data_IF_265526038963
#
_entry.id   IF_265526038963
#
_cell.length_a   1.000
_cell.length_b   1.000
_cell.length_c   1.000
_cell.angle_alpha   90.00
_cell.angle_beta   90.00
_cell.angle_gamma   90.00
#
_symmetry.space_group_name_H-M   'P 1'
#
loop_
_entity.id
_entity.type
_entity.pdbx_description
1 polymer ?
#
# COMPACT_ATOMS: atom_id res chain seq x y z
N UNK A 1 -3.60 -16.40 15.74
CA UNK A 1 -2.04 -15.24 15.68
C UNK A 1 -2.33 -13.92 15.31
N UNK A 2 -1.19 -13.21 15.75
CA UNK A 2 -1.37 -12.18 15.84
C UNK A 2 -1.37 -11.28 14.48
N UNK A 3 -2.16 -10.09 14.59
CA UNK A 3 -2.64 -9.09 13.33
C UNK A 3 -1.86 -8.12 14.24
N UNK A 4 -1.35 -7.78 13.26
CA UNK A 4 -0.31 -6.30 12.82
C UNK A 4 -0.67 -5.09 11.99
N UNK A 5 -0.40 -3.61 13.28
CA UNK A 5 -0.66 -2.45 12.51
C UNK A 5 0.70 -2.20 12.51
N UNK A 6 1.05 -1.20 10.93
CA UNK A 6 2.16 -0.99 10.85
C UNK A 6 1.94 0.52 10.59
N UNK A 7 2.92 1.57 11.09
CA UNK A 7 2.82 2.94 10.53
C UNK A 7 4.98 3.46 10.88
N UNK A 8 4.30 4.03 10.05
CA UNK A 8 5.76 4.94 10.17
C UNK A 8 5.11 6.79 10.45
N UNK A 9 6.05 7.04 11.69
CA UNK A 9 6.34 8.51 11.74
C UNK A 9 6.73 9.17 12.80
N UNK A 10 7.61 9.84 11.98
CA UNK A 10 8.15 11.27 12.59
C UNK A 10 7.66 12.49 13.24
N UNK A 11 6.41 12.48 13.86
CA UNK A 11 5.89 12.97 14.72
C UNK A 11 5.67 12.59 16.24
N UNK A 12 5.75 13.92 17.55
CA UNK A 12 5.40 13.10 18.49
C UNK A 12 4.00 12.27 18.58
N UNK A 13 3.23 11.39 19.34
CA UNK A 13 2.13 10.79 19.57
C UNK A 13 1.04 11.90 19.65
N UNK A 14 0.48 12.29 18.31
CA UNK A 14 -0.61 12.71 17.94
C UNK A 14 -1.85 12.38 18.36
N UNK A 15 -3.14 12.23 18.18
CA UNK A 15 -4.63 11.97 18.12
C UNK A 15 -4.80 10.42 17.11
N UNK A 16 -4.01 10.70 16.31
CA UNK A 16 -4.50 9.10 15.01
C UNK A 16 -3.38 8.08 15.71
N UNK A 17 -2.04 8.44 16.29
CA UNK A 17 -0.97 7.26 16.66
C UNK A 17 -2.09 6.96 18.44
N UNK A 18 -2.51 7.81 19.25
CA UNK A 18 -3.42 7.43 20.20
C UNK A 18 -4.52 6.28 19.79
N UNK A 19 -5.16 7.29 19.17
CA UNK A 19 -6.41 5.71 18.66
C UNK A 19 -6.32 4.57 18.41
N UNK A 20 -5.28 4.55 17.18
CA UNK A 20 -4.45 3.08 17.02
C UNK A 20 -3.87 2.24 18.53
N UNK A 21 -3.14 3.47 19.17
CA UNK A 21 -2.68 2.62 20.49
C UNK A 21 -3.92 1.86 20.85
N UNK A 22 -5.02 2.75 21.53
CA UNK A 22 -5.90 2.66 22.16
C UNK A 22 -6.72 1.10 21.34
N UNK A 23 -7.20 1.12 20.18
CA UNK A 23 -7.91 0.47 19.03
C UNK A 23 -7.13 -1.21 19.43
N UNK A 24 -5.85 -0.79 19.08
CA UNK A 24 -4.45 -2.16 18.70
C UNK A 24 -4.72 -3.09 20.17
N UNK A 25 -4.77 -2.01 21.18
CA UNK A 25 -5.23 -3.11 22.48
C UNK A 25 -6.67 -3.48 23.08
N UNK A 26 -7.34 -2.69 22.19
CA UNK A 26 -8.81 -3.69 22.51
C UNK A 26 -9.51 -5.06 21.24
N UNK A 27 -8.87 -4.53 20.05
CA UNK A 27 -9.12 -5.34 19.17
C UNK A 27 -8.26 -6.55 18.78
N UNK A 28 -6.77 -6.18 19.61
CA UNK A 28 -6.30 -7.69 19.43
C UNK A 28 -4.92 -7.42 18.07
N UNK A 29 -4.73 -6.33 18.31
CA UNK A 29 -3.96 -5.53 17.14
C UNK A 29 -2.13 -5.46 18.18
N UNK A 30 -0.89 -6.05 17.37
CA UNK A 30 0.27 -5.34 17.75
C UNK A 30 0.27 -4.06 16.80
N UNK A 31 0.70 -2.79 17.56
CA UNK A 31 1.21 -1.48 17.49
C UNK A 31 2.84 -1.74 16.57
N UNK A 32 2.94 -1.75 15.64
CA UNK A 32 4.53 -1.69 15.20
C UNK A 32 4.62 0.01 14.69
N UNK A 33 5.50 0.73 15.75
CA UNK A 33 5.79 2.16 14.98
C UNK A 33 7.17 2.23 14.32
N UNK A 34 7.61 2.69 12.88
CA UNK A 34 8.96 2.85 12.86
C UNK A 34 9.23 4.23 12.55
N UNK A 35 10.40 4.47 13.18
CA UNK A 35 10.70 5.90 12.98
C UNK A 35 11.58 6.01 12.25
N UNK A 36 12.25 7.54 12.07
CA UNK A 36 13.13 7.98 11.47
C UNK A 36 14.43 9.08 11.79
N UNK A 37 14.80 9.59 10.95
CA UNK A 37 16.01 10.68 12.01
C UNK A 37 15.67 11.97 12.45
N UNK A 38 14.11 12.70 12.02
CA UNK A 38 13.12 13.17 12.47
C UNK A 38 12.24 13.14 13.41
N UNK A 39 12.39 11.66 14.76
CA UNK A 39 11.69 11.07 15.04
C UNK A 39 12.07 11.57 16.43
N UNK A 40 11.18 11.84 17.33
CA UNK A 40 11.51 11.97 18.82
C UNK A 40 12.39 11.08 19.05
N UNK A 41 13.69 11.67 19.94
CA UNK A 41 14.41 10.66 20.74
C UNK A 41 13.49 10.04 22.04
N UNK A 42 12.56 10.53 22.72
CA UNK A 42 11.94 10.46 24.06
C UNK A 42 10.35 10.03 23.46
N UNK A 43 10.49 9.44 22.53
CA UNK A 43 9.33 9.11 21.62
C UNK A 43 8.37 7.82 22.75
N UNK A 44 7.83 7.64 23.34
CA UNK A 44 6.64 6.75 23.74
C UNK A 44 5.21 6.95 23.91
N UNK A 45 4.38 5.75 23.42
CA UNK A 45 3.11 5.53 23.73
C UNK A 45 3.28 4.01 23.73
N UNK A 46 2.23 4.22 24.79
CA UNK A 46 1.17 3.18 25.72
C UNK A 46 0.59 2.24 24.35
N UNK A 47 0.90 1.11 24.54
CA UNK A 47 0.19 0.05 23.73
C UNK A 47 0.86 0.21 22.21
N UNK A 48 1.75 0.19 21.63
CA UNK A 48 2.68 0.65 20.86
C UNK A 48 4.35 0.12 21.23
N UNK A 49 4.83 -0.40 19.64
CA UNK A 49 6.07 -0.62 19.79
C UNK A 49 7.17 0.34 19.19
N UNK A 50 7.92 1.22 19.30
CA UNK A 50 8.31 2.13 18.49
C UNK A 50 9.94 1.53 18.48
N UNK A 51 10.22 1.76 17.03
CA UNK A 51 11.57 1.41 16.67
C UNK A 51 12.17 2.66 16.26
N UNK A 52 13.06 3.11 16.87
CA UNK A 52 14.03 4.13 16.59
C UNK A 52 14.99 3.53 15.50
N UNK A 53 16.11 4.32 14.78
CA UNK A 53 16.92 4.10 14.04
C UNK A 53 17.93 2.79 14.49
N UNK A 54 18.49 3.68 16.27
CA UNK A 54 19.55 2.63 16.51
C UNK A 54 18.46 1.36 16.86
N UNK A 55 17.21 1.21 17.30
CA UNK A 55 16.46 -0.33 17.35
C UNK A 55 16.66 -1.24 15.97
N UNK A 56 16.18 0.15 15.23
CA UNK A 56 16.36 -0.79 13.55
C UNK A 56 17.75 -1.33 13.18
N UNK A 57 18.34 -0.70 13.42
CA UNK A 57 20.19 -1.05 12.98
C UNK A 57 20.55 -2.39 13.81
N UNK A 58 19.82 -2.30 14.71
CA UNK A 58 20.10 -3.96 15.94
C UNK A 58 19.42 -5.23 15.16
N UNK A 59 18.10 -4.94 14.18
CA UNK A 59 17.54 -5.87 13.73
C UNK A 59 18.06 -7.11 12.73
N UNK A 60 18.25 -8.35 12.88
CA UNK A 60 18.99 -9.42 11.80
C UNK A 60 18.17 -8.79 10.10
N UNK A 61 17.77 -8.33 9.53
CA UNK A 61 17.10 -8.00 8.77
C UNK A 61 18.28 -7.46 7.75
N UNK A 62 18.19 -8.72 6.63
CA UNK A 62 19.47 -7.56 5.75
C UNK A 62 19.19 -6.17 4.90
N UNK A 63 17.71 -6.11 5.20
CA UNK A 63 16.82 -4.73 4.35
C UNK A 63 17.22 -4.04 5.30
N UNK A 64 17.19 -4.45 6.75
CA UNK A 64 17.03 -2.92 7.66
C UNK A 64 18.51 -2.19 7.79
N UNK A 65 19.96 -3.38 7.08
CA UNK A 65 21.01 -2.20 6.87
C UNK A 65 21.26 -1.24 5.74
N UNK A 66 20.41 -1.75 4.72
CA UNK A 66 20.19 -1.26 3.16
C UNK A 66 19.51 0.12 3.33
N UNK A 67 18.63 -0.38 4.05
CA UNK A 67 17.36 0.92 4.08
C UNK A 67 17.54 2.29 4.45
N UNK A 68 17.34 3.14 3.30
CA UNK A 68 17.41 4.83 3.73
C UNK A 68 17.28 5.36 4.28
N UNK A 69 17.48 6.36 5.24
CA UNK A 69 17.14 7.20 6.17
C UNK A 69 16.22 8.32 5.20
N UNK A 70 15.36 9.05 5.86
CA UNK A 70 14.88 9.81 5.81
C UNK A 70 13.95 9.68 4.24
N UNK A 71 13.34 8.32 4.41
CA UNK A 71 12.62 7.39 3.35
C UNK A 71 11.29 6.94 3.71
N UNK A 72 10.71 6.61 3.00
CA UNK A 72 8.71 5.97 3.66
C UNK A 72 9.62 4.28 3.35
N UNK A 73 10.19 4.05 2.70
CA UNK A 73 10.24 2.34 2.49
C UNK A 73 11.02 1.88 3.75
N UNK A 74 11.19 3.14 4.99
CA UNK A 74 11.51 2.54 6.18
C UNK A 74 10.73 1.44 6.92
N UNK A 75 9.26 1.58 6.18
CA UNK A 75 8.12 0.73 6.36
C UNK A 75 8.15 -0.82 6.47
N UNK A 76 8.97 -1.21 5.40
CA UNK A 76 9.63 -2.33 5.02
C UNK A 76 10.07 -3.01 6.24
N UNK A 77 10.88 -2.35 6.93
CA UNK A 77 11.30 -3.03 8.57
C UNK A 77 9.99 -3.46 9.50
N UNK A 78 8.96 -2.63 9.44
CA UNK A 78 8.04 -3.08 10.13
C UNK A 78 6.83 -3.98 9.53
N UNK A 79 7.06 -4.02 8.22
CA UNK A 79 6.02 -5.48 7.54
C UNK A 79 7.49 -6.42 8.02
N UNK A 80 8.54 -6.97 8.04
CA UNK A 80 9.48 -7.71 8.20
C UNK A 80 9.40 -7.80 9.93
N UNK A 81 9.27 -7.01 11.22
CA UNK A 81 9.27 -7.52 11.97
C UNK A 81 7.87 -8.27 12.34
N UNK A 82 6.62 -7.77 11.85
CA UNK A 82 5.35 -8.45 11.48
C UNK A 82 5.08 -9.58 11.17
N UNK A 83 6.21 -10.05 10.33
CA UNK A 83 6.28 -11.18 9.36
C UNK A 83 7.26 -12.40 10.28
N UNK A 84 7.54 -11.65 11.18
CA UNK A 84 8.90 -12.55 11.93
C UNK A 84 8.02 -13.50 13.15
N UNK A 85 7.16 -12.31 13.40
CA UNK A 85 6.10 -12.53 14.69
C UNK A 85 5.03 -13.27 14.06
N UNK A 86 4.89 -14.05 13.11
CA UNK A 86 3.86 -14.97 12.44
C UNK A 86 2.43 -13.77 11.99
N UNK A 87 2.50 -12.85 11.73
CA UNK A 87 1.46 -12.69 11.77
C UNK A 87 0.52 -12.98 11.53
N UNK A 88 -0.39 -13.06 11.57
CA UNK A 88 -2.17 -13.27 10.51
C UNK A 88 -2.84 -12.73 9.74
N UNK A 89 -2.77 -11.14 9.78
CA UNK A 89 -2.67 -10.06 9.17
C UNK A 89 -1.64 -8.58 8.94
N UNK A 90 -1.17 -8.06 7.99
CA UNK A 90 -0.76 -6.77 8.21
C UNK A 90 -1.76 -5.38 7.55
N UNK A 91 -1.92 -5.15 8.26
CA UNK A 91 -2.57 -3.42 8.39
C UNK A 91 -1.67 -2.11 8.19
N UNK A 92 -1.45 -1.88 7.11
CA UNK A 92 -0.35 -0.05 7.18
C UNK A 92 -1.22 0.91 6.77
N UNK A 93 -1.49 1.68 7.44
CA UNK A 93 -1.61 3.35 7.76
C UNK A 93 -0.56 4.36 7.86
N UNK A 94 -1.27 5.49 7.63
CA UNK A 94 -0.60 6.61 8.17
C UNK A 94 -0.39 7.19 9.54
N UNK A 95 0.30 8.01 9.98
CA UNK A 95 0.49 8.57 11.32
C UNK A 95 -0.15 10.14 11.41
N UNK A 96 -1.19 10.15 10.23
CA UNK A 96 -2.60 11.43 10.17
C UNK A 96 -4.07 10.78 9.44
N UNK A 97 -3.86 9.42 9.77
CA UNK A 97 -5.14 8.96 9.46
C UNK A 97 -6.31 8.64 11.08
N UNK A 98 -7.28 8.89 11.36
CA UNK A 98 -7.98 8.51 12.48
C UNK A 98 -9.20 7.34 12.38
N UNK A 99 -8.44 6.10 12.73
CA UNK A 99 -9.71 5.29 12.48
C UNK A 99 -10.82 4.71 12.69
N UNK A 100 -12.03 4.50 12.14
CA UNK A 100 -13.32 4.64 12.73
C UNK A 100 -13.92 3.08 13.70
N UNK A 101 -14.80 2.93 13.68
CA UNK A 101 -15.16 1.50 14.20
C UNK A 101 -14.97 0.43 13.26
N UNK A 102 -15.06 0.62 12.01
CA UNK A 102 -15.23 -0.32 11.13
C UNK A 102 -13.93 -0.73 10.50
N UNK A 103 -12.78 0.29 10.62
CA UNK A 103 -11.12 0.03 11.04
C UNK A 103 -10.92 -1.13 11.15
N UNK A 104 -11.65 -1.75 12.53
CA UNK A 104 -11.29 -2.96 13.50
C UNK A 104 -12.06 -4.09 13.21
N UNK A 105 -12.93 -4.11 12.47
CA UNK A 105 -13.89 -5.44 11.58
C UNK A 105 -13.47 -6.35 11.38
N UNK A 106 -13.43 -7.47 11.66
CA UNK A 106 -12.73 -8.76 10.88
C UNK A 106 -12.49 -8.80 9.59
N UNK A 107 -11.58 -9.39 9.41
CA UNK A 107 -10.83 -9.35 8.16
C UNK A 107 -10.89 -10.72 7.31
N UNK A 108 -11.71 -10.51 6.02
CA UNK A 108 -11.57 -12.01 5.53
C UNK A 108 -11.07 -12.27 3.92
N UNK A 109 -10.03 -13.43 3.88
CA UNK A 109 -9.15 -13.08 2.63
C UNK A 109 -10.02 -13.26 1.17
N UNK A 110 -11.45 -14.22 1.63
CA UNK A 110 -11.92 -14.67 0.24
C UNK A 110 -13.45 -13.75 0.63
N UNK A 111 -13.19 -12.03 0.74
CA UNK A 111 -14.91 -11.82 0.96
C UNK A 111 -15.89 -11.96 -0.55
N UNK A 112 -17.51 -11.52 -0.33
CA UNK A 112 -18.12 -11.81 -1.05
C UNK A 112 -18.14 -10.40 -1.41
N UNK A 113 -18.06 -10.35 -2.95
CA UNK A 113 -17.67 -8.55 -3.52
C UNK A 113 -18.31 -9.04 -4.87
N UNK A 114 -18.51 -8.04 -5.66
CA UNK A 114 -18.41 -7.43 -7.16
C UNK A 114 -17.31 -7.68 -7.75
N UNK A 115 -17.21 -7.95 -8.92
CA UNK A 115 -15.57 -8.22 -9.55
C UNK A 115 -15.82 -7.14 -10.95
N UNK A 116 -14.65 -6.52 -10.93
CA UNK A 116 -14.21 -5.83 -12.58
C UNK A 116 -13.18 -6.99 -13.18
N UNK A 117 -13.47 -7.14 -14.47
CA UNK A 117 -12.30 -8.15 -14.61
C UNK A 117 -12.17 -7.48 -16.50
N UNK A 118 -10.51 -7.48 -17.06
CA UNK A 118 -10.49 -7.06 -18.33
C UNK A 118 -9.68 -6.30 -18.57
N UNK A 119 -9.29 -5.63 -19.49
CA UNK A 119 -8.07 -4.95 -19.86
C UNK A 119 -8.40 -3.32 -19.43
N UNK A 120 -8.74 -2.69 -18.91
CA UNK A 120 -9.60 -1.65 -18.01
C UNK A 120 -9.04 -0.66 -16.73
N UNK A 121 -8.79 0.30 -16.62
CA UNK A 121 -8.48 1.23 -16.28
C UNK A 121 -10.06 1.87 -15.50
N UNK A 122 -9.82 1.61 -14.18
CA UNK A 122 -11.13 1.67 -13.24
C UNK A 122 -10.51 2.58 -12.22
N UNK A 123 -11.68 3.87 -12.22
CA UNK A 123 -11.55 4.87 -11.41
C UNK A 123 -12.22 4.06 -10.27
N UNK A 124 -11.77 3.63 -9.46
CA UNK A 124 -12.58 3.28 -7.73
C UNK A 124 -12.99 4.37 -7.40
N UNK A 125 -12.32 5.59 -6.64
CA UNK A 125 -12.74 6.53 -6.49
C UNK A 125 -14.49 7.30 -6.68
N UNK A 126 -14.42 6.78 -8.41
CA UNK A 126 -15.80 7.38 -8.83
C UNK A 126 -16.66 6.07 -8.31
N UNK A 127 -16.49 5.01 -7.99
CA UNK A 127 -17.22 3.92 -7.93
C UNK A 127 -17.89 4.06 -6.72
N UNK A 128 -17.28 5.43 -5.64
CA UNK A 128 -17.98 5.22 -4.26
C UNK A 128 -17.98 6.53 -4.14
N UNK A 129 -17.92 7.42 -5.15
CA UNK A 129 -18.51 8.98 -4.94
C UNK A 129 -19.24 9.40 -6.51
N UNK A 130 -20.43 10.26 -6.26
CA UNK A 130 -20.59 10.99 -7.22
C UNK A 130 -20.09 11.99 -7.66
N UNK A 131 -18.93 12.49 -6.73
CA UNK A 131 -18.15 13.59 -7.16
C UNK A 131 -17.09 13.14 -8.30
N UNK A 132 -16.46 14.14 -8.91
CA UNK A 132 -15.50 14.14 -9.35
C UNK A 132 -13.89 13.73 -8.97
N UNK A 133 -13.84 12.45 -8.49
CA UNK A 133 -12.58 12.25 -7.62
C UNK A 133 -11.54 11.03 -8.76
N UNK A 134 -10.26 10.90 -8.12
CA UNK A 134 -9.54 9.96 -8.47
C UNK A 134 -8.11 9.91 -7.54
N UNK A 135 -7.74 8.69 -7.08
CA UNK A 135 -6.76 8.19 -7.05
C UNK A 135 -5.87 8.90 -7.32
N UNK A 136 -4.92 9.19 -6.50
CA UNK A 136 -3.39 9.49 -6.79
C UNK A 136 -2.74 8.43 -7.37
N UNK A 137 -1.70 8.51 -8.53
CA UNK A 137 -1.02 7.67 -9.52
C UNK A 137 -2.54 6.90 -10.61
N UNK A 138 -3.81 7.49 -10.34
CA UNK A 138 -4.49 7.04 -11.23
C UNK A 138 -3.94 8.13 -12.92
N UNK A 139 -3.50 6.82 -14.00
CA UNK A 139 -3.36 7.82 -15.32
C UNK A 139 -4.40 9.12 -16.10
N UNK A 140 -3.80 10.58 -15.64
CA UNK A 140 -4.94 11.08 -16.04
C UNK A 140 -5.49 11.16 -17.36
N UNK A 141 -5.05 10.68 -18.37
CA UNK A 141 -5.08 10.25 -19.89
C UNK A 141 -6.26 9.52 -19.72
N UNK A 142 -6.59 8.64 -18.66
CA UNK A 142 -7.63 7.27 -18.56
C UNK A 142 -9.22 8.55 -17.68
N UNK A 143 -8.90 9.52 -17.18
CA UNK A 143 -9.60 10.37 -16.46
C UNK A 143 -11.01 10.44 -16.82
N UNK A 144 -10.99 10.47 -18.06
CA UNK A 144 -12.91 10.77 -18.79
C UNK A 144 -13.06 9.47 -19.30
N UNK A 145 -12.67 8.70 -19.05
CA UNK A 145 -13.12 7.13 -19.36
C UNK A 145 -14.50 6.67 -18.74
N UNK A 146 -15.45 5.95 -19.34
CA UNK A 146 -16.54 5.27 -18.55
C UNK A 146 -16.20 4.30 -17.42
N UNK A 147 -16.36 4.29 -16.77
CA UNK A 147 -16.61 3.42 -15.56
C UNK A 147 -16.94 1.85 -16.35
N UNK A 148 -15.99 0.83 -16.34
CA UNK A 148 -16.16 -0.23 -16.54
C UNK A 148 -17.01 -0.92 -16.05
N UNK A 149 -18.48 -2.14 -16.31
CA UNK A 149 -19.55 -2.82 -16.00
C UNK A 149 -18.85 -3.57 -14.67
N UNK A 150 -19.31 -3.74 -13.72
CA UNK A 150 -18.65 -4.58 -12.78
C UNK A 150 -19.91 -6.05 -12.70
N UNK A 151 -19.60 -7.28 -12.01
CA UNK A 151 -20.15 -8.22 -12.24
C UNK A 151 -21.55 -7.70 -11.12
N UNK A 152 -22.67 -8.80 -12.26
CA UNK A 152 -24.18 -8.22 -11.49
C UNK A 152 -24.42 -8.96 -10.25
N UNK A 153 -23.67 -10.50 -9.99
CA UNK A 153 -23.68 -11.48 -9.03
C UNK A 153 -22.61 -10.65 -7.84
N UNK A 154 -22.71 -11.20 -6.48
CA UNK A 154 -21.41 -10.86 -5.37
C UNK A 154 -21.33 -12.44 -4.95
N UNK A 155 -19.74 -12.42 -5.38
CA UNK A 155 -19.21 -13.78 -5.67
C UNK A 155 -18.08 -13.93 -4.25
N UNK A 156 -17.98 -14.70 -3.58
CA UNK A 156 -16.41 -15.18 -3.23
C UNK A 156 -14.93 -14.88 -3.90
N UNK A 157 -14.52 -13.82 -3.72
CA UNK A 157 -13.08 -13.51 -4.39
C UNK A 157 -11.90 -13.62 -3.74
N UNK A 158 -11.54 -14.36 -4.08
CA UNK A 158 -9.89 -14.06 -3.56
C UNK A 158 -8.74 -12.94 -3.65
N UNK A 159 -9.04 -12.20 -2.13
CA UNK A 159 -8.20 -10.97 -1.74
C UNK A 159 -6.97 -10.67 -1.36
N UNK A 160 -6.47 -11.24 -1.17
CA UNK A 160 -5.06 -11.11 -0.36
C UNK A 160 -4.62 -9.99 0.03
N UNK A 161 -4.97 -8.64 -1.16
CA UNK A 161 -4.76 -7.29 -0.78
C UNK A 161 -6.07 -6.71 -0.85
N UNK A 162 -6.23 -5.74 0.04
CA UNK A 162 -7.65 -5.26 0.56
C UNK A 162 -7.27 -3.53 1.14
N UNK A 163 -7.27 -2.95 -0.03
CA UNK A 163 -7.74 -1.62 0.17
C UNK A 163 -8.65 -0.96 0.80
N UNK A 164 -8.46 0.07 2.07
CA UNK A 164 -9.64 0.95 2.53
C UNK A 164 -9.84 2.12 2.41
N UNK A 165 -11.13 2.51 1.65
CA UNK A 165 -10.86 4.36 1.38
C UNK A 165 -10.82 5.17 2.37
N UNK A 166 -10.36 6.12 2.68
CA UNK A 166 -10.68 7.63 3.38
C UNK A 166 -11.12 8.72 3.40
N UNK A 167 -12.06 8.79 4.39
CA UNK A 167 -12.69 10.09 4.44
C UNK A 167 -12.23 11.09 4.79
N UNK A 168 -12.75 12.75 3.94
CA UNK A 168 -12.50 14.03 4.58
C UNK A 168 -11.28 14.28 3.14
N UNK A 169 -9.86 13.81 3.28
CA UNK A 169 -8.71 13.88 2.67
C UNK A 169 -8.18 12.93 1.88
N UNK A 170 -8.98 11.76 1.23
CA UNK A 170 -8.88 10.92 0.53
C UNK A 170 -7.46 11.11 -0.47
N UNK A 171 -6.36 9.63 -0.30
CA UNK A 171 -5.58 9.60 -1.60
C UNK A 171 -5.41 10.68 -2.87
N UNK A 172 -5.57 11.89 -3.26
CA UNK A 172 -5.55 11.92 -3.91
C UNK A 172 -4.82 12.84 -4.62
N UNK A 173 -4.09 12.96 -6.02
CA UNK A 173 -2.70 13.40 -6.24
C UNK A 173 -2.47 15.27 -6.66
N UNK A 174 -1.37 15.75 -6.37
CA UNK A 174 -1.31 17.02 -6.52
C UNK A 174 -2.19 18.16 -7.16
N UNK A 175 -2.69 17.20 -8.09
CA UNK A 175 -3.46 18.16 -9.59
C UNK A 175 -4.55 18.08 -8.47
N UNK A 176 -5.45 17.17 -8.34
CA UNK A 176 -6.79 17.21 -7.85
C UNK A 176 -6.72 18.04 -6.41
N UNK A 177 -5.81 17.77 -5.45
CA UNK A 177 -5.38 19.23 -4.95
C UNK A 177 -5.42 20.52 -4.87
N UNK A 178 -5.07 21.01 -5.78
CA UNK A 178 -4.82 22.42 -6.75
C UNK A 178 -6.08 22.40 -7.26
N UNK A 179 -7.05 21.81 -7.82
CA UNK A 179 -8.14 22.36 -9.04
C UNK A 179 -9.62 22.14 -8.22
N UNK A 180 -9.85 21.17 -7.54
CA UNK A 180 -10.77 20.32 -6.46
C UNK A 180 -10.64 20.51 -5.19
N UNK A 181 -12.58 20.84 -4.79
CA UNK A 181 -12.41 21.01 -3.45
C UNK A 181 -12.58 19.55 -3.03
N UNK A 182 -11.82 19.98 -1.74
CA UNK A 182 -12.06 19.00 0.01
C UNK A 182 -12.46 19.54 0.91
N UNK A 183 -12.89 18.66 1.86
CA UNK A 183 -13.49 17.57 1.52
C UNK A 183 -14.25 16.81 1.03
N UNK A 184 -13.82 15.80 1.31
CA UNK A 184 -14.36 14.15 0.17
C UNK A 184 -15.63 13.66 1.02
N UNK A 185 -16.20 12.74 0.82
CA UNK A 185 -16.88 11.26 2.20
C UNK A 185 -17.24 10.34 0.78
N UNK A 186 -16.68 9.22 0.88
CA UNK A 186 -17.41 8.30 0.06
C UNK A 186 -18.78 7.99 0.40
N UNK A 187 -19.38 7.65 -0.85
CA UNK A 187 -20.62 7.03 -0.11
C UNK A 187 -20.22 5.30 0.23
N UNK A 188 -20.90 4.73 0.99
CA UNK A 188 -21.06 3.31 1.81
C UNK A 188 -21.77 2.47 0.66
N UNK A 189 -21.13 1.47 -0.05
CA UNK A 189 -21.18 0.59 -1.18
C UNK A 189 -21.14 -0.65 -1.05
N UNK A 190 -21.06 -1.64 -2.03
CA UNK A 190 -21.05 -3.17 -1.79
C UNK A 190 -19.61 -3.02 -2.26
N UNK A 191 -18.89 -4.26 -1.64
CA UNK A 191 -16.92 -3.79 -2.15
C UNK A 191 -16.90 -4.65 -3.33
N UNK A 192 -16.05 -3.65 -3.97
CA UNK A 192 -15.80 -4.02 -5.51
C UNK A 192 -14.05 -4.57 -5.42
N UNK A 193 -13.79 -5.56 -6.32
CA UNK A 193 -12.85 -6.20 -6.31
C UNK A 193 -12.09 -6.00 -7.90
N UNK A 194 -10.95 -5.73 -8.04
CA UNK A 194 -9.92 -5.53 -9.61
C UNK A 194 -9.45 -6.52 -9.60
N UNK A 195 -10.16 -7.54 -10.71
CA UNK A 195 -9.24 -8.52 -11.53
C UNK A 195 -8.49 -8.81 -12.56
N UNK A 196 -8.05 -9.79 -13.11
CA UNK A 196 -7.39 -9.47 -14.08
C UNK A 196 -7.17 -8.74 -15.33
N UNK A 197 -6.49 -7.80 -15.27
CA UNK A 197 -6.28 -6.72 -16.26
C UNK A 197 -7.02 -5.31 -15.70
N UNK A 198 -7.94 -5.44 -14.46
CA UNK A 198 -8.12 -4.35 -14.13
C UNK A 198 -7.61 -3.46 -13.41
N UNK A 199 -6.51 -2.54 -13.77
CA UNK A 199 -5.90 -1.77 -13.36
C UNK A 199 -6.55 -0.26 -12.38
N UNK A 200 -6.29 -0.16 -11.04
CA UNK A 200 -6.08 0.84 -10.54
C UNK A 200 -4.94 1.14 -9.33
N UNK A 201 -4.16 2.07 -9.25
CA UNK A 201 -3.37 2.26 -8.39
C UNK A 201 -3.95 2.10 -6.49
N UNK A 202 -3.42 1.72 -5.88
CA UNK A 202 -3.78 1.90 -4.27
C UNK A 202 -2.49 2.19 -3.77
N UNK A 203 -2.60 2.89 -2.26
CA UNK A 203 -1.94 3.40 -1.37
C UNK A 203 -1.57 2.24 -0.44
N UNK A 204 -0.32 2.97 0.71
CA UNK A 204 0.24 2.67 1.91
C UNK A 204 -0.97 3.10 3.61
N UNK A 205 -2.31 3.75 2.93
CA UNK A 205 -3.11 4.75 3.77
C UNK A 205 -3.46 4.14 4.43
N UNK A 206 -4.39 2.83 3.74
CA UNK A 206 -5.45 2.24 5.13
C UNK A 206 -5.39 0.76 3.96
N UNK A 207 -4.42 0.09 3.97
CA UNK A 207 -4.46 -1.61 3.56
C UNK A 207 -3.82 -2.73 3.94
N UNK A 208 -5.17 -3.87 3.97
CA UNK A 208 -4.59 -5.24 4.95
C UNK A 208 -4.18 -5.92 3.44
N UNK A 209 -3.20 -6.60 4.60
CA UNK A 209 -2.23 -7.64 3.79
C UNK A 209 -2.35 -9.28 4.36
N UNK A 210 -2.62 -9.81 3.21
CA UNK A 210 -3.10 -11.69 3.94
C UNK A 210 -1.44 -12.28 3.77
N UNK A 211 -1.13 -13.23 4.42
CA UNK A 211 0.02 -14.02 4.36
C UNK A 211 0.09 -14.27 2.79
N UNK A 212 -0.64 -14.98 2.59
CA UNK A 212 -0.22 -15.25 0.71
C UNK A 212 0.63 -14.18 -0.11
N UNK A 213 0.07 -12.48 0.35
CA UNK A 213 0.77 -11.61 -0.74
C UNK A 213 1.63 -10.96 0.49
N UNK A 214 2.35 -11.10 1.08
CA UNK A 214 3.53 -10.84 2.16
C UNK A 214 4.90 -10.38 1.09
N UNK A 215 5.37 -11.23 0.42
CA UNK A 215 6.16 -10.59 -0.61
C UNK A 215 5.93 -9.48 -1.11
N UNK A 216 4.94 -9.30 -1.53
CA UNK A 216 4.38 -8.11 -2.66
C UNK A 216 4.31 -6.96 -1.57
N UNK A 217 4.31 -6.91 -0.56
CA UNK A 217 4.70 -5.36 0.55
C UNK A 217 5.60 -4.78 0.67
N UNK A 218 6.68 -4.77 -0.61
CA UNK A 218 7.99 -4.22 -0.68
C UNK A 218 7.75 -2.99 -1.29
N UNK A 219 8.15 -1.74 -0.51
CA UNK A 219 8.20 -0.86 -1.04
C UNK A 219 9.64 -0.30 -1.32
N UNK A 220 9.76 0.31 -2.85
CA UNK A 220 10.68 0.80 -3.69
C UNK A 220 11.21 2.11 -3.18
N UNK A 221 12.36 2.05 -3.24
CA UNK A 221 13.15 3.33 -2.62
C UNK A 221 13.83 4.48 -3.73
N UNK A 222 14.20 3.34 -4.76
CA UNK A 222 15.04 4.55 -5.87
C UNK A 222 13.91 5.49 -6.52
N UNK A 223 12.34 5.82 -6.10
CA UNK A 223 11.79 6.25 -6.95
C UNK A 223 11.27 8.01 -5.79
N UNK A 224 10.68 8.35 -6.19
CA UNK A 224 9.81 9.71 -5.68
C UNK A 224 9.44 9.23 -4.29
N UNK A 225 9.27 10.00 -3.33
CA UNK A 225 8.15 9.65 -2.30
C UNK A 225 7.12 9.62 -2.41
N UNK A 226 6.53 10.28 -3.44
CA UNK A 226 4.87 10.07 -3.85
C UNK A 226 4.32 9.35 -4.40
N UNK A 227 5.68 8.17 -5.04
CA UNK A 227 5.49 7.18 -6.35
C UNK A 227 5.79 5.80 -5.13
N UNK A 228 6.24 5.99 -4.04
CA UNK A 228 6.95 5.05 -3.73
C UNK A 228 5.78 3.54 -3.47
N UNK A 229 4.55 3.70 -2.86
CA UNK A 229 3.36 3.05 -2.82
C UNK A 229 2.65 2.50 -4.02
N UNK A 230 2.57 4.01 -4.73
CA UNK A 230 1.79 3.51 -6.36
C UNK A 230 2.63 2.75 -6.99
N UNK A 231 3.79 2.90 -7.04
CA UNK A 231 4.75 1.69 -8.58
C UNK A 231 4.75 0.18 -7.98
N UNK A 232 4.70 0.03 -6.17
CA UNK A 232 4.55 -1.10 -5.80
C UNK A 232 3.11 -1.63 -6.15
N UNK A 233 1.81 -0.79 -6.16
CA UNK A 233 0.57 -1.19 -6.52
C UNK A 233 1.05 -2.00 -7.61
N UNK A 234 1.13 -0.98 -8.64
CA UNK A 234 0.80 -1.78 -10.11
C UNK A 234 1.77 -3.05 -10.47
N UNK A 235 2.86 -3.10 -9.29
CA UNK A 235 3.77 -4.28 -9.72
C UNK A 235 3.04 -5.19 -8.68
N UNK A 236 2.17 -5.07 -7.80
CA UNK A 236 2.06 -5.95 -7.02
C UNK A 236 0.02 -6.49 -7.48
N UNK A 237 -0.46 -5.69 -8.20
CA UNK A 237 -1.62 -6.20 -9.07
C UNK A 237 -1.30 -6.89 -10.09
N UNK A 238 -0.12 -6.74 -10.89
CA UNK A 238 0.81 -7.82 -11.78
C UNK A 238 0.82 -9.10 -11.30
N UNK A 239 1.34 -9.57 -10.26
CA UNK A 239 1.47 -9.96 -9.71
C UNK A 239 0.45 -10.56 -9.54
N UNK A 240 -1.04 -10.38 -8.48
CA UNK A 240 -1.58 -10.70 -8.18
C UNK A 240 -2.73 -11.62 -9.17
N UNK A 241 -2.44 -11.22 -10.65
CA UNK A 241 -3.37 -11.82 -11.94
C UNK A 241 -2.99 -13.35 -12.50
N UNK A 242 -1.13 -12.99 -11.84
CA UNK A 242 -0.69 -14.64 -12.53
C UNK A 242 -0.94 -15.79 -11.38
N UNK A 243 -1.80 -15.42 -10.14
CA UNK A 243 -2.30 -16.53 -9.14
C UNK A 243 -3.56 -16.26 -9.10
N UNK A 244 -4.45 -16.15 -9.92
CA UNK A 244 -5.93 -15.43 -9.98
C UNK A 244 -6.57 -14.76 -8.51
N UNK A 245 -5.38 -13.43 -8.36
CA UNK A 245 -5.76 -13.34 -7.26
C UNK A 245 -6.54 -11.66 -7.15
N UNK A 246 -7.52 -11.15 -6.94
CA UNK A 246 -8.09 -10.00 -6.96
C UNK A 246 -7.12 -8.57 -5.72
N UNK A 247 -7.73 -7.05 -5.95
CA UNK A 247 -7.40 -6.42 -5.10
C UNK A 247 -8.18 -5.33 -4.81
N UNK A 248 -9.11 -5.88 -3.27
CA UNK A 248 -10.20 -5.41 -2.72
C UNK A 248 -10.39 -4.21 -3.00
N UNK A 249 -11.39 -3.02 -3.08
CA UNK A 249 -11.56 -1.78 -2.59
C UNK A 249 -13.01 -1.83 -1.78
N UNK A 250 -13.08 -1.36 -0.60
CA UNK A 250 -13.85 -1.36 0.67
C UNK A 250 -14.17 0.09 0.54
N UNK A 251 -15.18 0.03 1.53
CA UNK A 251 -15.24 1.31 1.89
C UNK A 251 -14.51 2.18 3.11
N UNK A 252 -14.82 3.41 3.14
CA UNK A 252 -13.66 4.19 3.96
C UNK A 252 -13.85 3.85 5.72
N UNK A 253 -13.04 3.28 5.85
CA UNK A 253 -12.39 2.95 7.64
C UNK A 253 -11.26 3.57 8.41
N UNK A 254 -10.93 4.79 7.49
CA UNK A 254 -10.54 6.16 8.08
C UNK A 254 -10.96 7.41 8.11
N UNK A 255 -10.60 8.38 8.35
CA UNK A 255 -10.96 9.51 8.20
C UNK A 255 -9.11 10.35 7.94
N UNK A 256 -8.89 10.80 7.28
CA UNK A 256 -7.36 11.23 6.91
C UNK A 256 -7.41 13.28 7.62
N UNK A 257 -6.97 13.31 8.44
CA UNK A 257 -6.78 14.81 8.91
C UNK A 257 -5.45 15.29 8.89
N UNK A 258 -5.20 15.78 7.12
CA UNK A 258 -4.14 15.68 6.44
C UNK A 258 -3.38 16.93 7.38
N UNK A 259 -1.72 16.40 7.53
CA UNK A 259 -1.01 17.62 7.94
C UNK A 259 -0.57 18.56 6.95
N UNK A 260 -0.29 19.90 7.14
CA UNK A 260 0.15 21.16 6.21
C UNK A 260 1.17 20.82 5.05
N UNK A 261 1.00 21.12 3.63
CA UNK A 261 1.53 20.45 3.10
C UNK A 261 1.67 21.62 2.18
N UNK A 262 3.26 21.95 0.82
CA UNK A 262 3.26 22.47 0.07
C UNK A 262 3.03 21.77 -1.05
N UNK A 263 1.32 22.06 -1.78
CA UNK A 263 1.11 21.71 -2.77
C UNK A 263 1.95 21.48 -4.26
N UNK A 264 3.00 22.58 -4.30
CA UNK A 264 3.82 22.82 -5.34
C UNK A 264 5.07 21.44 -5.22
N UNK A 265 5.55 21.13 -4.27
CA UNK A 265 6.36 20.09 -3.74
C UNK A 265 5.77 18.60 -3.87
N UNK A 266 4.40 18.71 -3.85
CA UNK A 266 3.83 17.19 -3.67
C UNK A 266 3.48 17.51 -5.49
N UNK A 267 3.14 18.30 -5.97
CA UNK A 267 3.17 18.28 -7.60
C UNK A 267 4.35 18.07 -8.34
N UNK A 268 5.56 18.86 -7.63
CA UNK A 268 6.70 18.12 -8.51
C UNK A 268 7.45 17.07 -8.28
N UNK A 269 6.98 16.30 -6.85
CA UNK A 269 7.15 15.17 -6.39
C UNK A 269 6.23 13.80 -7.39
N UNK A 270 5.29 14.38 -7.58
CA UNK A 270 4.41 13.45 -8.51
C UNK A 270 4.94 13.81 -10.30
N UNK A 271 5.78 14.33 -10.60
CA UNK A 271 5.52 14.56 -12.02
C UNK A 271 6.27 13.28 -13.06
N UNK A 272 7.36 12.00 -11.72
CA UNK A 272 7.29 11.29 -12.04
C UNK A 272 6.08 10.11 -12.32
N UNK A 273 5.37 9.94 -11.64
CA UNK A 273 3.90 9.30 -11.81
C UNK A 273 3.46 9.84 -12.92
N UNK A 274 2.84 10.58 -13.08
CA UNK A 274 2.04 11.17 -14.00
C UNK A 274 2.94 11.21 -15.75
N UNK A 275 4.05 11.38 -15.86
CA UNK A 275 5.19 10.83 -17.12
C UNK A 275 5.16 9.12 -16.88
N UNK A 276 5.19 8.74 -16.02
CA UNK A 276 5.75 7.30 -16.28
C UNK A 276 4.49 6.32 -15.51
N UNK A 277 3.42 6.45 -15.42
CA UNK A 277 2.88 5.47 -14.78
C UNK A 277 1.85 4.33 -15.96
N UNK A 278 1.66 5.22 -17.11
CA UNK A 278 1.68 4.07 -18.37
C UNK A 278 2.55 3.60 -18.77
N UNK A 279 3.61 3.92 -18.85
CA UNK A 279 4.93 3.22 -19.34
C UNK A 279 5.10 1.91 -18.29
N UNK A 280 4.83 2.40 -17.24
CA UNK A 280 5.54 0.97 -16.16
C UNK A 280 4.33 0.11 -16.30
N UNK A 281 2.91 0.44 -16.89
CA UNK A 281 1.73 -0.49 -16.84
C UNK A 281 1.93 -1.08 -18.07
N UNK A 282 2.33 -0.57 -19.34
CA UNK A 282 2.64 -1.19 -20.55
C UNK A 282 3.77 -2.37 -20.26
N UNK A 283 4.54 -1.80 -19.60
CA UNK A 283 5.88 -2.72 -19.22
C UNK A 283 5.56 -3.82 -18.57
N UNK A 284 4.69 -3.65 -17.36
CA UNK A 284 4.54 -4.64 -16.85
C UNK A 284 3.48 -5.81 -17.35
N UNK A 285 2.42 -5.21 -18.39
CA UNK A 285 1.37 -6.32 -19.11
C UNK A 285 2.42 -6.95 -20.21
N UNK A 286 3.53 -6.50 -20.36
CA UNK A 286 4.54 -7.58 -22.07
C UNK A 286 5.18 -8.79 -20.90
N UNK A 287 5.24 -8.82 -19.45
CA UNK A 287 5.95 -9.66 -18.86
C UNK A 287 5.12 -11.16 -18.79
N UNK A 288 6.11 -12.20 -18.77
CA UNK A 288 5.19 -13.24 -18.87
C UNK A 288 5.87 -13.91 -17.01
N UNK A 289 4.57 -13.94 -16.13
CA UNK A 289 4.86 -13.94 -15.19
C UNK A 289 3.95 -15.69 -14.35
N UNK A 290 5.06 -16.13 -13.71
CA UNK A 290 4.77 -18.02 -13.28
C UNK A 290 3.21 -17.78 -12.24
N UNK A 291 2.77 -18.59 -12.45
CA UNK A 291 1.82 -19.34 -11.08
C UNK A 291 2.09 -19.68 -10.14
N UNK A 292 1.40 -19.19 -8.86
CA UNK A 292 1.87 -19.96 -7.53
C UNK A 292 2.86 -19.20 -6.71
N UNK A 293 2.32 -19.12 -5.71
CA UNK A 293 3.06 -18.40 -4.59
C UNK A 293 4.73 -18.79 -4.25
N UNK A 294 5.13 -20.06 -4.99
CA UNK A 294 6.72 -19.99 -4.98
C UNK A 294 7.50 -19.52 -6.08
N UNK A 295 6.38 -18.74 -6.83
CA UNK A 295 7.17 -17.73 -7.74
C UNK A 295 6.85 -16.26 -7.62
N UNK A 296 6.79 -15.71 -6.25
CA UNK A 296 6.28 -14.54 -6.22
C UNK A 296 7.65 -13.91 -6.33
N UNK A 297 8.81 -14.45 -5.28
CA UNK A 297 9.56 -13.40 -5.53
C UNK A 297 10.54 -13.25 -7.00
N UNK A 298 10.44 -14.60 -7.88
CA UNK A 298 10.83 -14.23 -9.16
C UNK A 298 9.96 -13.30 -9.96
N UNK A 299 8.92 -13.47 -9.72
CA UNK A 299 7.99 -12.43 -10.18
C UNK A 299 8.23 -11.19 -9.71
N UNK A 300 8.75 -10.65 -8.71
CA UNK A 300 8.89 -9.47 -8.27
C UNK A 300 10.52 -9.24 -8.76
N UNK A 301 11.23 -10.00 -8.79
CA UNK A 301 12.28 -9.23 -9.93
C UNK A 301 12.44 -9.06 -11.33
N UNK A 302 11.59 -9.68 -11.58
CA UNK A 302 10.92 -9.70 -13.06
C UNK A 302 10.21 -8.19 -13.45
N UNK A 303 9.56 -7.79 -12.57
CA UNK A 303 8.64 -6.88 -12.36
C UNK A 303 9.30 -5.51 -12.11
N UNK A 304 10.24 -5.84 -11.24
CA UNK A 304 11.33 -4.47 -10.44
C UNK A 304 12.83 -4.35 -11.75
N UNK A 305 13.02 -5.31 -12.79
CA UNK A 305 13.70 -5.31 -13.57
C UNK A 305 13.81 -4.75 -14.56
N UNK A 306 12.08 -4.68 -15.09
CA UNK A 306 11.08 -3.93 -15.77
C UNK A 306 11.33 -2.72 -15.86
N UNK A 307 11.06 -2.00 -14.49
CA UNK A 307 10.90 -0.64 -14.24
C UNK A 307 12.14 -0.11 -13.96
N UNK A 308 13.27 -0.65 -14.04
CA UNK A 308 14.97 -0.09 -13.73
C UNK A 308 14.85 -0.42 -15.53
N UNK A 309 14.66 -1.08 -16.33
CA UNK A 309 15.43 -1.30 -17.45
C UNK A 309 14.50 -0.25 -18.59
N UNK A 310 13.17 0.06 -18.41
CA UNK A 310 13.01 1.46 -18.82
C UNK A 310 12.84 2.67 -18.11
N UNK A 311 13.80 2.85 -17.31
CA UNK A 311 14.48 3.92 -16.53
C UNK A 311 13.91 4.83 -15.60
N UNK A 312 12.58 3.51 -15.25
CA UNK A 312 12.06 4.37 -13.82
C UNK A 312 11.93 4.38 -12.64
N UNK A 313 13.13 3.09 -12.00
CA UNK A 313 13.56 2.76 -10.95
C UNK A 313 15.43 2.71 -11.14
N UNK A 314 16.34 3.44 -10.27
CA UNK A 314 17.75 3.17 -10.67
C UNK A 314 17.90 2.22 -10.05
N UNK A 315 19.50 1.19 -10.75
CA UNK A 315 19.89 0.04 -10.95
C UNK A 315 19.80 -0.75 -8.95
N UNK A 316 20.40 0.08 -8.36
CA UNK A 316 20.23 0.55 -6.91
C UNK A 316 19.15 -0.48 -6.07
N UNK A 317 18.37 -0.10 -6.92
CA UNK A 317 16.70 -0.69 -6.05
C UNK A 317 16.91 -2.49 -6.17
N UNK A 318 17.65 -3.08 -7.10
CA UNK A 318 17.98 -4.57 -6.85
C UNK A 318 18.64 -5.41 -6.09
N UNK A 319 19.40 -4.36 -5.59
CA UNK A 319 19.94 -4.51 -3.83
C UNK A 319 18.65 -4.98 -2.75
N UNK A 320 18.34 -3.69 -2.72
CA UNK A 320 16.82 -3.79 -1.60
C UNK A 320 16.24 -4.69 -1.70
N UNK A 321 15.56 -5.01 -2.80
CA UNK A 321 15.10 -5.63 -2.94
C UNK A 321 15.06 -7.19 -2.77
N UNK A 322 16.45 -7.36 -3.16
CA UNK A 322 17.42 -8.82 -3.05
C UNK A 322 17.21 -9.29 -1.61
N UNK A 323 17.68 -8.22 -0.57
CA UNK A 323 17.56 -8.15 0.73
C UNK A 323 16.54 -8.27 1.11
N UNK A 324 15.56 -7.85 0.53
CA UNK A 324 13.72 -7.85 1.13
C UNK A 324 13.17 -9.45 1.16
N UNK A 325 13.93 -9.86 -0.73
CA UNK A 325 13.19 -11.07 -0.67
C UNK A 325 14.13 -12.08 0.11
N UNK A 326 15.43 -12.09 0.10
CA UNK A 326 15.90 -13.17 0.95
C UNK A 326 15.49 -12.70 3.04
N UNK A 327 14.77 -11.52 3.41
CA UNK A 327 14.43 -11.70 4.83
C UNK A 327 13.12 -12.14 4.67
N UNK A 328 12.23 -12.24 3.71
CA UNK A 328 10.74 -12.75 3.54
C UNK A 328 11.14 -14.27 3.59
N UNK A 329 11.47 -14.98 2.48
CA UNK A 329 11.85 -15.94 2.10
C UNK A 329 12.48 -16.75 3.66
N UNK A 330 13.57 -16.33 4.40
CA UNK A 330 13.94 -17.01 5.40
C UNK A 330 12.89 -16.97 6.91
N UNK A 331 11.79 -15.59 6.84
CA UNK A 331 11.22 -15.73 8.10
C UNK A 331 9.84 -16.65 7.83
N UNK A 332 9.22 -16.79 6.03
CA UNK A 332 8.27 -17.60 5.98
C UNK A 332 8.36 -19.12 5.55
N UNK A 333 9.82 -19.64 5.60
CA UNK A 333 10.69 -21.04 5.83
C UNK A 333 10.08 -21.31 4.34
N UNK A 334 10.02 -20.50 3.24
CA UNK A 334 10.12 -20.48 1.50
C UNK A 334 11.80 -20.98 1.30
N UNK A 335 11.46 -22.28 0.70
CA UNK A 335 12.57 -22.93 0.29
C UNK A 335 12.75 -22.11 -1.19
N UNK A 336 13.63 -21.70 -1.71
CA UNK A 336 13.95 -21.61 -2.81
C UNK A 336 14.06 -22.67 -4.25
#
# INVERSE_FOLDING_TARGET
MPKHLVITTVSRPNEALRSYAIGSQEYGYELILIGDSKSPRDFHLPHARFYSLEDQSKLPFNYSKLCRERHYSRKNIGYLLAISEGGEIIVETDDDNIPTLEFWAAKDISPRCRTITGDNFVNIYQYFSSHKIWPRGFPLEKLWGAMPPHSIGIDQTLCPIQQGLADDNPDVDAIYRLVMPLPVKFDRLDPLALSNGSWCPFNSQNTTWFPDAYMLLYLPTFCSFRMTDIWRSFVAQRICWSNDWSVLFHNATVRQERNEHNLMNDFADEVDGYCNNLKIIAALQTLELKSGVGHLSENLVLCYSALIEIGVLEAGEMDLLKAWISDVQGLLNIST
#
